data_IF_352058492153
#
_entry.id   IF_352058492153
#
_cell.length_a   1.000
_cell.length_b   1.000
_cell.length_c   1.000
_cell.angle_alpha   90.00
_cell.angle_beta   90.00
_cell.angle_gamma   90.00
#
_symmetry.space_group_name_H-M   'P 1'
#
loop_
_entity.id
_entity.type
_entity.pdbx_description
1 polymer ?
#
# COMPACT_ATOMS: atom_id res chain seq x y z
N UNK A 1 -30.08 -9.82 12.47
CA UNK A 1 -29.21 -9.31 11.62
C UNK A 1 -29.16 -10.42 10.42
N UNK A 2 -29.37 -9.97 9.32
CA UNK A 2 -29.74 -11.95 8.57
C UNK A 2 -28.59 -10.99 7.17
N UNK A 3 -27.31 -11.57 7.63
CA UNK A 3 -26.08 -11.66 6.32
C UNK A 3 -27.03 -12.93 5.33
N UNK A 4 -26.53 -12.38 4.40
CA UNK A 4 -26.48 -13.23 3.02
C UNK A 4 -26.18 -13.66 2.02
N UNK A 5 -24.88 -12.99 2.34
CA UNK A 5 -23.69 -13.76 1.31
C UNK A 5 -22.82 -12.80 1.87
N UNK A 6 -21.15 -13.67 2.31
CA UNK A 6 -20.11 -12.60 2.01
C UNK A 6 -19.40 -13.65 1.02
N UNK A 7 -18.61 -12.92 0.24
CA UNK A 7 -17.47 -13.28 -0.33
C UNK A 7 -16.18 -12.51 -0.22
N UNK A 8 -15.04 -13.35 -0.09
CA UNK A 8 -13.63 -13.14 0.42
C UNK A 8 -13.00 -14.16 -0.96
N UNK A 9 -12.26 -12.81 -2.10
CA UNK A 9 -11.72 -13.34 -3.01
C UNK A 9 -9.88 -12.81 -2.63
N UNK A 10 -8.99 -13.57 -2.42
CA UNK A 10 -7.70 -13.14 -2.58
C UNK A 10 -7.06 -13.92 -3.42
N UNK A 11 -6.21 -12.88 -4.74
CA UNK A 11 -5.63 -13.05 -5.88
C UNK A 11 -3.65 -12.91 -5.34
N UNK A 12 -3.09 -13.84 -5.89
CA UNK A 12 -1.60 -13.64 -6.12
C UNK A 12 -1.29 -13.78 -7.19
N UNK A 13 -0.66 -12.35 -7.63
CA UNK A 13 -0.32 -12.72 -9.66
C UNK A 13 1.68 -12.64 -9.10
N UNK A 14 2.02 -13.43 -9.37
CA UNK A 14 3.69 -13.08 -9.36
C UNK A 14 4.14 -13.11 -11.18
N UNK A 15 5.03 -12.68 -11.58
CA UNK A 15 5.79 -12.91 -12.46
C UNK A 15 7.07 -12.79 -12.82
N UNK A 16 7.80 -13.44 -13.39
CA UNK A 16 9.54 -12.57 -13.69
C UNK A 16 9.35 -12.55 -15.38
N UNK A 17 10.54 -11.70 -15.40
CA UNK A 17 11.21 -11.59 -16.81
C UNK A 17 13.01 -11.83 -17.05
N UNK A 18 13.39 -12.47 -17.42
CA UNK A 18 14.76 -13.13 -16.88
C UNK A 18 15.60 -12.85 -18.37
N UNK A 19 16.14 -11.58 -18.96
CA UNK A 19 16.25 -11.03 -19.56
C UNK A 19 18.11 -12.09 -19.61
N UNK A 20 18.74 -12.66 -20.81
CA UNK A 20 19.59 -13.15 -21.38
C UNK A 20 19.30 -14.93 -20.96
N UNK A 21 18.23 -14.94 -21.03
CA UNK A 21 17.85 -17.03 -20.62
C UNK A 21 18.43 -17.15 -21.71
N UNK A 22 19.35 -18.18 -22.05
CA UNK A 22 19.69 -19.10 -23.31
C UNK A 22 19.09 -20.19 -23.71
N UNK A 23 18.62 -21.28 -21.86
CA UNK A 23 18.19 -22.38 -22.62
C UNK A 23 16.72 -22.44 -23.35
N UNK A 24 16.94 -23.25 -24.33
CA UNK A 24 15.15 -23.45 -25.13
C UNK A 24 14.21 -23.90 -24.23
N UNK A 25 12.98 -23.29 -24.19
CA UNK A 25 11.72 -23.70 -23.65
C UNK A 25 11.41 -24.92 -24.24
N UNK A 26 11.32 -26.25 -23.72
CA UNK A 26 11.06 -27.34 -24.29
C UNK A 26 9.82 -27.99 -24.62
N UNK A 27 9.01 -27.90 -23.36
CA UNK A 27 7.65 -28.41 -23.24
C UNK A 27 6.69 -27.48 -22.02
N UNK A 28 5.43 -27.62 -22.00
CA UNK A 28 4.43 -26.94 -20.71
C UNK A 28 5.49 -27.42 -19.82
N UNK A 29 6.10 -28.27 -18.98
CA UNK A 29 6.90 -28.05 -17.82
C UNK A 29 8.00 -27.75 -17.77
N UNK A 30 8.55 -27.13 -18.86
CA UNK A 30 10.08 -26.37 -18.84
C UNK A 30 10.76 -27.17 -18.96
N UNK A 31 10.47 -28.67 -19.77
CA UNK A 31 11.90 -29.60 -19.62
C UNK A 31 12.59 -29.30 -21.42
N UNK A 32 13.42 -29.27 -21.54
CA UNK A 32 14.37 -29.35 -22.95
C UNK A 32 14.33 -30.58 -23.56
N UNK A 33 14.41 -30.76 -25.16
CA UNK A 33 14.02 -32.18 -25.75
C UNK A 33 15.41 -32.73 -25.72
N UNK A 34 16.85 -32.12 -24.62
CA UNK A 34 17.77 -32.99 -24.26
C UNK A 34 18.02 -33.70 -22.62
N UNK A 35 16.82 -33.48 -21.79
CA UNK A 35 16.58 -34.02 -21.22
C UNK A 35 17.17 -32.67 -19.80
N UNK A 36 17.32 -31.63 -19.62
CA UNK A 36 17.60 -31.30 -18.84
C UNK A 36 16.61 -30.35 -18.18
N UNK A 37 16.76 -30.36 -16.92
CA UNK A 37 15.25 -29.16 -16.57
C UNK A 37 15.71 -28.02 -16.17
N UNK A 38 14.85 -27.33 -17.30
CA UNK A 38 15.36 -25.68 -17.40
C UNK A 38 13.95 -25.00 -18.08
N UNK A 39 13.25 -24.11 -17.16
CA UNK A 39 13.54 -23.37 -16.17
C UNK A 39 13.25 -24.71 -15.00
N UNK A 40 12.31 -25.66 -15.31
CA UNK A 40 12.49 -26.81 -14.33
C UNK A 40 10.71 -26.59 -13.91
N UNK A 41 10.47 -27.57 -13.25
CA UNK A 41 8.72 -27.50 -12.62
C UNK A 41 8.34 -26.40 -11.51
N UNK A 42 9.48 -25.89 -11.15
CA UNK A 42 9.02 -24.99 -9.59
C UNK A 42 8.52 -23.79 -10.63
N UNK A 43 9.19 -23.09 -11.41
CA UNK A 43 9.22 -21.77 -12.41
C UNK A 43 7.88 -22.27 -13.18
N UNK A 44 7.55 -23.42 -13.97
CA UNK A 44 6.13 -23.78 -14.46
C UNK A 44 5.20 -23.92 -14.21
N UNK A 45 5.57 -24.04 -12.77
CA UNK A 45 3.94 -23.98 -11.74
C UNK A 45 4.00 -22.70 -11.08
N UNK A 46 4.66 -21.69 -11.59
CA UNK A 46 4.92 -19.67 -10.77
C UNK A 46 5.96 -20.19 -9.54
N UNK A 47 6.32 -20.54 -9.16
CA UNK A 47 7.37 -20.73 -8.38
C UNK A 47 8.46 -19.49 -8.92
N UNK A 48 7.89 -18.39 -8.55
CA UNK A 48 8.53 -17.46 -9.01
C UNK A 48 9.36 -16.39 -7.65
N UNK A 49 10.59 -16.52 -7.61
CA UNK A 49 11.23 -16.25 -6.52
C UNK A 49 12.78 -15.65 -7.33
N UNK A 50 13.15 -14.81 -6.33
CA UNK A 50 15.24 -14.21 -6.17
C UNK A 50 15.72 -15.19 -6.81
N UNK A 51 15.86 -16.03 -5.33
CA UNK A 51 16.36 -16.91 -5.79
C UNK A 51 16.73 -18.03 -7.43
N UNK A 52 15.44 -17.80 -7.86
CA UNK A 52 15.99 -18.72 -8.90
C UNK A 52 16.55 -18.13 -10.13
N UNK A 53 17.22 -16.64 -10.17
CA UNK A 53 17.98 -16.07 -11.27
C UNK A 53 19.17 -16.15 -10.51
N UNK A 54 19.81 -16.64 -9.21
CA UNK A 54 20.84 -17.59 -8.53
C UNK A 54 21.58 -18.63 -9.06
N UNK A 55 19.46 -19.58 -9.24
CA UNK A 55 19.95 -20.93 -9.32
C UNK A 55 20.42 -21.05 -11.31
N UNK A 56 19.74 -19.92 -11.92
CA UNK A 56 19.63 -19.61 -13.00
C UNK A 56 21.29 -19.53 -13.60
N UNK A 57 21.92 -18.46 -12.48
CA UNK A 57 23.41 -18.29 -13.04
C UNK A 57 24.41 -19.36 -12.50
N UNK A 58 23.64 -19.44 -11.67
CA UNK A 58 24.86 -21.19 -10.94
C UNK A 58 24.83 -21.94 -11.61
N UNK A 59 24.16 -22.47 -12.63
CA UNK A 59 23.69 -23.15 -13.66
C UNK A 59 24.02 -23.00 -15.05
N UNK A 60 24.44 -21.56 -15.31
CA UNK A 60 25.01 -20.96 -16.82
C UNK A 60 23.73 -20.93 -17.76
N UNK A 61 22.57 -20.81 -17.03
CA UNK A 61 21.77 -20.26 -18.18
C UNK A 61 21.70 -19.17 -18.70
N UNK A 62 21.99 -18.30 -17.92
CA UNK A 62 22.20 -16.99 -18.11
C UNK A 62 23.58 -16.62 -18.93
N UNK A 63 22.97 -15.81 -20.26
CA UNK A 63 23.88 -15.21 -21.43
C UNK A 63 24.12 -13.64 -20.22
N UNK A 64 25.86 -13.59 -19.46
CA UNK A 64 26.62 -12.40 -19.23
C UNK A 64 27.12 -12.06 -20.52
N UNK A 65 26.77 -10.38 -20.48
CA UNK A 65 27.46 -9.51 -21.38
C UNK A 65 27.17 -8.39 -20.73
N UNK A 66 28.47 -7.89 -20.50
CA UNK A 66 28.88 -6.55 -19.58
C UNK A 66 27.69 -5.14 -20.53
N UNK A 67 27.50 -5.08 -21.88
CA UNK A 67 26.46 -4.33 -22.43
C UNK A 67 25.18 -4.34 -22.21
N UNK A 68 25.08 -5.98 -21.31
CA UNK A 68 23.35 -5.93 -21.20
C UNK A 68 23.05 -5.25 -19.88
N UNK A 69 22.06 -3.99 -19.93
CA UNK A 69 21.75 -3.29 -19.06
C UNK A 69 20.21 -3.58 -18.27
N UNK A 70 19.70 -4.13 -19.19
CA UNK A 70 18.19 -4.78 -18.80
C UNK A 70 18.51 -5.93 -17.95
N UNK A 71 17.50 -4.94 -16.53
CA UNK A 71 17.44 -6.33 -15.11
C UNK A 71 16.60 -7.26 -15.36
N UNK A 72 16.87 -8.10 -14.42
CA UNK A 72 15.85 -9.38 -14.62
C UNK A 72 14.83 -8.39 -13.73
N UNK A 73 13.29 -9.05 -13.84
CA UNK A 73 11.89 -8.12 -13.07
C UNK A 73 11.47 -9.15 -12.93
N UNK A 74 10.60 -8.74 -11.39
CA UNK A 74 9.79 -9.53 -10.66
C UNK A 74 8.68 -8.74 -10.34
N UNK A 75 7.95 -9.12 -10.74
CA UNK A 75 6.34 -8.14 -10.62
C UNK A 75 5.68 -9.35 -9.65
N UNK A 76 4.76 -8.65 -8.56
CA UNK A 76 3.86 -9.48 -7.39
C UNK A 76 2.84 -8.17 -7.22
N UNK A 77 1.39 -8.93 -7.49
CA UNK A 77 0.54 -7.90 -7.62
C UNK A 77 -0.79 -9.13 -6.73
N UNK A 78 -0.76 -8.23 -5.54
CA UNK A 78 -1.93 -8.76 -4.21
C UNK A 78 -3.04 -8.19 -4.29
N UNK A 79 -4.32 -8.85 -4.73
CA UNK A 79 -5.48 -8.10 -4.47
C UNK A 79 -6.26 -8.96 -3.42
N UNK A 80 -6.82 -8.44 -2.66
CA UNK A 80 -7.79 -8.80 -1.58
C UNK A 80 -9.39 -8.12 -1.77
N UNK A 81 -10.01 -8.73 -2.54
CA UNK A 81 -11.62 -8.32 -1.72
C UNK A 81 -12.73 -9.32 -1.40
N UNK A 82 -13.41 -8.50 -0.61
CA UNK A 82 -13.99 -8.70 0.87
C UNK A 82 -15.85 -8.26 0.30
N UNK A 83 -16.43 -8.85 0.10
CA UNK A 83 -17.90 -8.11 -0.23
C UNK A 83 -18.69 -9.01 0.71
N UNK A 84 -20.15 -8.35 1.36
CA UNK A 84 -21.10 -8.99 2.27
C UNK A 84 -22.35 -7.59 1.46
N UNK A 85 -23.37 -8.61 1.88
CA UNK A 85 -24.72 -8.38 1.20
C UNK A 85 -25.43 -8.40 2.50
N UNK A 86 -26.23 -7.60 3.57
CA UNK A 86 -26.82 -7.47 4.12
C UNK A 86 -28.56 -7.31 4.55
N UNK A 87 -29.48 -7.92 4.99
CA UNK A 87 -30.71 -7.71 4.73
C UNK A 87 -30.98 -7.51 6.18
N UNK A 88 -31.30 -6.61 7.30
CA UNK A 88 -31.47 -6.48 8.34
C UNK A 88 -32.71 -6.74 8.61
N UNK A 89 -33.77 -6.08 7.91
CA UNK A 89 -34.89 -5.85 8.02
C UNK A 89 -35.54 -6.22 6.27
N UNK A 90 -36.79 -6.28 6.11
CA UNK A 90 -37.29 -6.81 4.60
C UNK A 90 -37.53 -5.21 3.84
N UNK A 91 -36.86 -5.66 2.77
CA UNK A 91 -36.68 -4.09 1.88
C UNK A 91 -35.13 -3.09 2.09
N UNK A 92 -34.71 -3.37 3.19
CA UNK A 92 -33.30 -2.20 3.53
C UNK A 92 -31.88 -3.86 3.29
N UNK A 93 -31.41 -3.27 2.26
CA UNK A 93 -30.15 -3.98 2.03
C UNK A 93 -29.00 -2.98 1.83
N UNK A 94 -27.82 -3.60 2.34
CA UNK A 94 -26.73 -2.71 2.72
C UNK A 94 -25.58 -4.18 1.93
N UNK A 95 -25.15 -3.22 0.83
CA UNK A 95 -23.99 -4.12 0.10
C UNK A 95 -22.55 -3.78 0.91
N UNK A 96 -21.71 -3.96 1.26
CA UNK A 96 -20.56 -3.56 1.94
C UNK A 96 -19.62 -3.98 1.08
N UNK A 97 -18.06 -3.47 0.48
CA UNK A 97 -17.43 -3.81 -0.28
C UNK A 97 -16.17 -3.34 0.26
N UNK A 98 -15.10 -3.94 0.80
CA UNK A 98 -13.63 -3.55 1.08
C UNK A 98 -12.33 -4.30 -0.14
N UNK A 99 -11.90 -3.39 -0.69
CA UNK A 99 -10.56 -3.92 -1.54
C UNK A 99 -8.97 -3.53 -0.91
N UNK A 100 -8.24 -4.12 -1.32
CA UNK A 100 -7.27 -4.35 -0.91
C UNK A 100 -6.15 -4.18 -2.05
N UNK A 101 -5.08 -3.75 -2.68
CA UNK A 101 -4.07 -3.77 -3.91
C UNK A 101 -3.18 -4.07 -3.38
N UNK A 102 -1.61 -4.83 -3.55
CA UNK A 102 -0.88 -4.37 -3.71
C UNK A 102 0.29 -4.82 -4.67
N UNK A 103 1.00 -3.81 -5.52
CA UNK A 103 1.39 -4.21 -6.88
C UNK A 103 3.08 -3.63 -6.48
N UNK A 104 4.03 -4.51 -6.69
CA UNK A 104 5.27 -4.37 -6.53
C UNK A 104 6.10 -4.88 -7.47
N UNK A 105 7.12 -4.13 -8.42
CA UNK A 105 7.74 -4.49 -9.15
C UNK A 105 9.81 -4.38 -8.68
N UNK A 106 10.31 -5.23 -8.82
CA UNK A 106 11.71 -5.16 -8.61
C UNK A 106 12.47 -5.16 -9.53
N UNK A 107 13.18 -4.86 -10.36
CA UNK A 107 14.68 -4.73 -10.75
C UNK A 107 15.85 -4.99 -10.65
N UNK A 108 16.23 -6.09 -10.48
CA UNK A 108 17.91 -7.09 -9.79
C UNK A 108 18.55 -6.61 -11.16
N UNK A 109 19.70 -5.98 -11.27
CA UNK A 109 20.60 -5.90 -12.12
C UNK A 109 21.83 -7.11 -11.37
N UNK A 110 21.47 -8.65 -11.98
CA UNK A 110 22.19 -9.55 -11.56
C UNK A 110 23.68 -9.72 -11.94
N UNK A 111 23.68 -8.70 -13.26
CA UNK A 111 24.97 -8.88 -14.01
C UNK A 111 25.84 -8.00 -13.66
N UNK A 112 25.53 -6.70 -12.50
CA UNK A 112 26.55 -5.90 -11.95
C UNK A 112 26.49 -6.05 -10.82
N UNK A 113 27.67 -6.29 -10.45
CA UNK A 113 28.07 -6.81 -8.75
C UNK A 113 28.29 -5.70 -8.34
N UNK A 114 27.35 -5.15 -7.03
CA UNK A 114 26.86 -4.08 -6.01
C UNK A 114 26.42 -3.30 -6.90
N UNK A 115 25.02 -3.36 -7.24
CA UNK A 115 24.24 -2.83 -8.06
C UNK A 115 22.72 -3.17 -7.24
N UNK A 116 22.56 -2.08 -6.26
CA UNK A 116 21.44 -2.57 -5.35
C UNK A 116 20.22 -2.96 -6.46
N UNK A 117 19.09 -3.61 -5.58
CA UNK A 117 18.23 -3.98 -6.25
C UNK A 117 17.14 -2.55 -5.94
N UNK A 118 16.51 -2.29 -7.45
CA UNK A 118 15.28 -1.35 -6.94
C UNK A 118 14.11 -1.99 -7.01
N UNK A 119 13.55 -1.18 -6.23
CA UNK A 119 11.80 -1.60 -5.80
C UNK A 119 10.97 -0.64 -6.07
N UNK A 120 9.97 -0.66 -7.10
CA UNK A 120 8.51 0.48 -6.94
C UNK A 120 7.42 -0.46 -7.35
N UNK A 121 6.85 0.65 -6.97
CA UNK A 121 4.95 -0.31 -7.08
C UNK A 121 3.79 0.89 -6.30
N UNK A 122 2.64 0.23 -6.56
CA UNK A 122 1.14 1.39 -6.33
C UNK A 122 0.03 0.57 -4.95
N UNK A 123 0.06 1.41 -4.27
CA UNK A 123 -1.30 1.06 -3.07
C UNK A 123 -2.19 1.34 -3.20
N UNK A 124 -3.12 0.14 -2.87
CA UNK A 124 -4.67 1.18 -2.74
C UNK A 124 -5.21 0.41 -1.41
N UNK A 125 -6.06 1.19 -0.95
CA UNK A 125 -7.15 0.38 0.16
C UNK A 125 -8.15 0.88 0.69
N UNK A 126 -9.34 0.18 0.43
CA UNK A 126 -10.88 1.07 0.89
C UNK A 126 -10.26 1.70 2.58
N UNK A 127 -10.99 2.88 2.53
CA UNK A 127 -11.05 3.04 3.99
C UNK A 127 -12.02 3.83 4.32
N UNK A 128 -11.76 4.67 5.68
CA UNK A 128 -13.18 5.66 5.87
C UNK A 128 -13.05 6.68 6.72
N UNK A 129 -13.31 7.98 5.63
CA UNK A 129 -12.58 9.59 6.32
C UNK A 129 -13.81 10.52 6.72
N UNK A 130 -14.62 9.72 7.19
CA UNK A 130 -16.06 10.65 7.27
C UNK A 130 -16.07 11.67 8.52
N UNK A 131 -14.71 12.09 8.99
CA UNK A 131 -14.78 12.61 9.91
C UNK A 131 -13.54 14.17 9.06
N UNK A 132 -13.20 14.25 8.30
CA UNK A 132 -13.06 14.73 7.57
C UNK A 132 -13.92 15.40 6.26
N UNK A 133 -15.14 14.42 5.17
CA UNK A 133 -15.70 14.96 4.81
C UNK A 133 -16.58 15.79 4.47
N UNK A 134 -17.10 16.42 5.79
CA UNK A 134 -18.17 17.72 6.26
C UNK A 134 -17.61 18.76 6.75
N UNK A 135 -15.80 18.60 6.68
CA UNK A 135 -15.07 19.31 7.71
C UNK A 135 -14.65 21.14 6.87
N UNK A 136 -15.70 21.63 6.04
CA UNK A 136 -15.41 22.71 5.40
C UNK A 136 -14.02 22.85 4.28
N UNK A 137 -13.86 23.17 3.13
CA UNK A 137 -12.48 23.37 2.78
C UNK A 137 -12.22 25.06 3.33
N UNK A 138 -10.86 25.00 3.27
CA UNK A 138 -10.15 26.22 3.21
C UNK A 138 -10.58 27.58 2.06
N UNK A 139 -10.77 28.60 2.70
CA UNK A 139 -10.88 29.60 1.83
C UNK A 139 -10.16 31.10 1.98
N UNK A 140 -10.06 32.10 1.17
CA UNK A 140 -9.45 33.24 1.59
C UNK A 140 -9.79 33.70 2.63
N UNK A 141 -11.10 33.67 3.23
CA UNK A 141 -11.63 34.25 4.45
C UNK A 141 -10.78 33.88 5.58
N UNK A 142 -10.16 32.66 5.64
CA UNK A 142 -9.70 31.71 7.09
C UNK A 142 -8.38 31.53 6.83
N UNK A 143 -7.67 32.14 5.66
CA UNK A 143 -6.23 31.62 5.43
C UNK A 143 -6.13 30.33 4.83
N UNK A 144 -7.19 29.75 3.66
CA UNK A 144 -7.13 28.38 3.53
C UNK A 144 -7.03 27.30 4.46
N UNK A 145 -7.18 27.54 5.99
CA UNK A 145 -6.70 26.19 7.10
C UNK A 145 -8.17 25.55 6.80
N UNK A 146 -8.08 24.35 7.42
CA UNK A 146 -9.14 23.22 6.95
C UNK A 146 -8.85 22.55 8.49
N UNK A 147 -9.67 22.25 9.06
CA UNK A 147 -9.66 21.25 10.34
C UNK A 147 -8.89 19.92 10.38
N UNK A 148 -8.45 19.73 8.99
CA UNK A 148 -8.05 18.13 8.95
C UNK A 148 -6.60 18.57 8.93
N UNK A 149 -6.36 19.69 8.14
CA UNK A 149 -4.54 20.19 7.97
C UNK A 149 -4.56 20.58 9.05
N UNK A 150 -4.71 21.33 10.10
CA UNK A 150 -4.70 21.41 11.41
C UNK A 150 -4.02 20.66 12.31
N UNK A 151 -4.76 19.70 11.91
CA UNK A 151 -4.50 18.49 12.88
C UNK A 151 -3.47 17.38 12.40
N UNK A 152 -3.61 17.48 10.93
CA UNK A 152 -2.46 17.12 10.11
C UNK A 152 -1.02 17.47 10.80
N UNK A 153 -0.91 19.18 10.56
CA UNK A 153 0.32 19.78 11.34
C UNK A 153 0.57 19.72 12.72
N UNK A 154 -0.40 18.97 13.33
CA UNK A 154 -0.24 18.60 14.88
C UNK A 154 0.27 17.42 15.02
N UNK A 155 -0.48 16.60 14.29
CA UNK A 155 0.04 15.16 14.67
C UNK A 155 1.63 14.49 14.27
N UNK A 156 1.97 15.29 13.45
CA UNK A 156 3.58 15.13 12.71
C UNK A 156 4.32 15.26 14.07
N UNK A 157 4.47 15.97 15.26
CA UNK A 157 5.33 15.77 16.33
C UNK A 157 5.21 14.85 17.19
N UNK A 158 3.95 14.12 17.22
CA UNK A 158 3.41 12.73 17.58
C UNK A 158 4.04 12.29 17.01
N UNK A 159 3.78 11.68 15.46
CA UNK A 159 3.99 10.37 14.77
C UNK A 159 5.94 10.46 14.85
N UNK A 160 6.65 11.89 14.94
CA UNK A 160 7.73 12.22 14.79
C UNK A 160 8.67 11.42 16.50
N UNK A 161 7.61 11.69 17.30
CA UNK A 161 8.22 11.52 19.13
C UNK A 161 8.73 9.49 18.39
N UNK A 162 6.95 9.34 18.31
CA UNK A 162 6.84 7.36 18.25
C UNK A 162 7.97 6.86 17.84
N UNK A 163 8.39 7.93 16.73
CA UNK A 163 9.28 7.06 15.43
C UNK A 163 10.58 7.05 16.31
N UNK A 164 11.23 8.17 17.02
CA UNK A 164 12.14 8.68 17.80
C UNK A 164 12.09 7.47 18.76
N UNK A 165 11.64 7.17 19.50
CA UNK A 165 10.87 6.36 20.70
C UNK A 165 11.19 4.79 20.60
N UNK A 166 10.95 4.57 18.74
CA UNK A 166 11.18 3.06 18.46
C UNK A 166 12.89 3.04 17.52
N UNK A 167 13.26 4.39 17.40
CA UNK A 167 15.15 4.26 16.64
C UNK A 167 15.56 4.21 18.02
N UNK A 168 15.24 4.61 19.18
CA UNK A 168 16.05 4.46 20.35
C UNK A 168 16.85 3.19 20.77
N UNK A 169 16.14 2.12 20.48
CA UNK A 169 16.66 0.94 21.13
C UNK A 169 17.27 0.25 19.63
N UNK A 170 17.38 0.81 18.35
CA UNK A 170 18.27 0.59 17.11
C UNK A 170 20.12 0.86 17.58
N UNK A 171 20.36 -0.28 16.81
CA UNK A 171 22.39 0.20 16.79
C UNK A 171 22.35 0.41 14.92
N UNK A 172 23.11 1.21 14.80
CA UNK A 172 23.60 1.80 13.18
C UNK A 172 24.19 1.00 12.60
N UNK A 173 23.43 0.68 11.47
CA UNK A 173 24.25 -0.46 10.70
C UNK A 173 25.89 -0.34 10.05
N UNK A 174 26.41 -1.95 10.62
CA UNK A 174 27.93 -1.85 9.81
C UNK A 174 27.81 -2.42 8.27
N UNK A 175 26.58 -1.96 6.97
CA UNK A 175 26.74 -2.88 6.00
C UNK A 175 26.47 -1.53 5.15
N UNK A 176 26.24 -1.52 4.09
CA UNK A 176 26.14 -0.70 2.87
C UNK A 176 26.61 0.61 2.94
N UNK A 177 26.17 1.79 3.10
CA UNK A 177 27.59 2.99 3.04
C UNK A 177 27.38 3.25 4.38
N UNK A 178 27.45 2.32 5.10
CA UNK A 178 27.49 2.48 6.61
C UNK A 178 28.64 2.20 7.20
N UNK A 179 29.26 1.00 6.05
CA UNK A 179 30.39 0.54 5.97
C UNK A 179 31.72 1.42 6.31
N UNK A 180 32.44 1.44 7.51
CA UNK A 180 33.82 1.82 7.89
C UNK A 180 32.83 3.37 8.76
N UNK A 181 31.96 3.71 8.43
CA UNK A 181 31.41 4.86 8.64
C UNK A 181 31.58 5.54 10.55
N UNK A 182 32.03 6.77 11.08
CA UNK A 182 32.34 6.44 12.75
C UNK A 182 30.98 6.42 13.56
N UNK A 183 29.90 5.87 12.87
CA UNK A 183 28.80 5.72 13.94
C UNK A 183 28.25 4.12 13.68
N UNK A 184 29.07 3.33 12.99
CA UNK A 184 28.84 2.05 12.75
C UNK A 184 28.67 1.60 13.96
N UNK A 185 27.68 0.45 13.92
CA UNK A 185 27.78 -0.79 15.52
C UNK A 185 27.59 0.10 16.89
N UNK A 186 27.60 1.44 16.73
CA UNK A 186 27.11 2.37 18.13
C UNK A 186 25.43 2.67 18.31
N UNK A 187 25.11 2.29 19.04
CA UNK A 187 23.97 3.02 19.62
C UNK A 187 22.93 4.38 18.86
N UNK A 188 22.15 4.28 17.98
CA UNK A 188 21.51 4.71 17.64
C UNK A 188 21.40 6.65 18.56
N UNK A 189 22.00 7.49 18.33
CA UNK A 189 22.01 8.91 19.19
C UNK A 189 21.24 10.14 17.73
N UNK A 190 20.34 10.29 18.19
CA UNK A 190 20.10 11.43 17.28
C UNK A 190 20.41 13.08 17.50
N UNK A 191 21.21 12.83 18.13
CA UNK A 191 22.35 14.30 18.43
C UNK A 191 23.65 14.46 17.46
N UNK A 192 23.84 13.01 17.01
CA UNK A 192 25.12 13.07 16.09
C UNK A 192 24.82 12.52 14.79
N UNK A 193 23.55 11.62 14.99
CA UNK A 193 23.33 11.10 13.42
C UNK A 193 22.34 11.60 12.93
N UNK A 194 21.79 12.68 13.11
CA UNK A 194 20.20 13.30 13.24
C UNK A 194 19.35 12.54 13.45
N UNK A 195 18.18 13.09 13.91
CA UNK A 195 17.11 13.09 14.57
C UNK A 195 16.14 12.39 12.86
N UNK A 196 15.02 12.19 13.27
CA UNK A 196 13.48 12.33 12.43
C UNK A 196 13.00 13.35 12.38
N UNK A 197 13.08 13.47 11.00
CA UNK A 197 12.75 14.70 10.62
C UNK A 197 11.21 14.82 10.49
N UNK A 198 10.14 16.06 10.91
CA UNK A 198 9.04 16.55 10.75
C UNK A 198 8.15 16.33 9.49
N UNK A 199 9.48 16.88 8.50
CA UNK A 199 8.62 16.49 6.68
C UNK A 199 9.31 15.38 6.23
N UNK A 200 9.79 14.18 6.46
CA UNK A 200 10.10 12.67 6.50
C UNK A 200 8.76 12.44 6.08
N UNK A 201 8.82 11.15 4.78
CA UNK A 201 7.35 10.43 4.14
C UNK A 201 6.56 9.80 5.55
N UNK A 202 8.32 9.12 6.29
CA UNK A 202 7.66 8.21 7.86
C UNK A 202 6.47 9.40 8.74
N UNK A 203 6.99 10.39 8.77
CA UNK A 203 5.62 11.54 9.89
C UNK A 203 4.90 11.49 8.74
N UNK A 204 5.02 12.37 7.66
CA UNK A 204 3.78 13.16 6.96
C UNK A 204 3.18 12.35 6.47
N UNK A 205 3.37 11.06 6.23
CA UNK A 205 2.15 9.78 5.62
C UNK A 205 0.84 9.02 6.65
N UNK A 206 1.67 8.53 8.06
CA UNK A 206 1.02 8.29 9.32
C UNK A 206 0.33 9.77 9.98
N UNK A 207 0.75 10.97 9.73
CA UNK A 207 0.04 11.73 10.25
C UNK A 207 -0.99 12.26 9.41
N UNK A 208 -1.11 12.57 8.29
CA UNK A 208 -2.07 12.76 6.95
C UNK A 208 -3.04 11.31 7.41
N UNK A 209 -3.10 10.07 7.44
CA UNK A 209 -3.58 8.93 7.99
C UNK A 209 -4.43 9.40 9.13
N UNK A 210 -4.35 9.76 9.98
CA UNK A 210 -4.53 10.27 11.47
C UNK A 210 -5.86 10.96 11.47
N UNK A 211 -5.39 12.20 10.53
CA UNK A 211 -6.00 13.27 10.24
C UNK A 211 -7.22 13.24 9.88
N UNK A 212 -6.85 12.77 8.62
CA UNK A 212 -7.88 12.63 7.65
C UNK A 212 -8.84 11.29 7.81
N UNK A 213 -8.49 10.28 8.71
CA UNK A 213 -9.70 9.15 8.95
C UNK A 213 -9.87 9.20 10.37
N UNK A 214 -9.62 10.53 11.22
CA UNK A 214 -10.24 10.87 12.39
C UNK A 214 -9.60 9.81 13.44
N UNK A 215 -8.20 9.22 13.06
CA UNK A 215 -7.67 7.97 14.09
C UNK A 215 -6.52 8.95 14.88
N UNK A 216 -6.63 8.35 16.04
CA UNK A 216 -5.70 8.90 17.42
C UNK A 216 -4.41 8.66 16.87
N UNK A 217 -3.24 9.69 16.64
CA UNK A 217 -2.21 10.04 16.09
C UNK A 217 -1.31 9.01 16.79
N UNK A 218 -1.57 8.74 18.44
CA UNK A 218 -1.00 7.98 18.94
C UNK A 218 -1.25 6.35 18.76
N UNK A 219 -2.06 5.98 18.07
CA UNK A 219 -2.50 4.34 17.62
C UNK A 219 -2.41 4.40 16.60
N UNK A 220 -2.63 5.19 15.46
CA UNK A 220 -2.25 5.01 14.26
C UNK A 220 -0.97 3.94 13.51
N UNK A 221 -0.81 3.24 12.60
CA UNK A 221 0.07 2.83 12.20
C UNK A 221 1.49 3.68 11.68
N UNK A 222 2.19 3.11 11.88
CA UNK A 222 3.55 4.07 11.75
C UNK A 222 3.82 3.66 9.65
N UNK A 223 3.24 2.73 9.16
CA UNK A 223 3.58 2.19 8.13
C UNK A 223 2.75 3.17 7.08
N UNK A 224 3.01 3.20 5.36
CA UNK A 224 2.78 4.10 4.47
C UNK A 224 1.68 3.09 3.62
N UNK A 225 1.88 1.71 3.83
CA UNK A 225 0.89 1.08 3.76
C UNK A 225 0.28 -0.01 4.84
N UNK A 226 -0.85 0.41 4.98
CA UNK A 226 -1.38 -0.21 6.30
C UNK A 226 -2.24 -1.89 5.88
N UNK A 227 -1.88 -2.42 7.21
CA UNK A 227 -2.53 -3.81 6.98
C UNK A 227 -3.64 -3.97 6.91
N UNK A 228 -4.13 -5.23 6.63
CA UNK A 228 -5.17 -6.13 6.40
C UNK A 228 -6.17 -5.69 7.73
N UNK A 229 -5.72 -5.28 8.72
CA UNK A 229 -6.28 -4.93 9.87
C UNK A 229 -7.40 -3.50 10.11
N UNK A 230 -6.38 -2.84 9.53
CA UNK A 230 -7.37 -1.50 8.23
C UNK A 230 -8.03 -1.56 7.76
N UNK A 231 -8.35 -2.45 6.86
CA UNK A 231 -9.17 -2.37 5.86
C UNK A 231 -10.43 -2.05 6.35
N UNK A 232 -11.64 -0.80 5.92
CA UNK A 232 -12.70 -0.43 6.20
C UNK A 232 -13.67 -0.41 5.02
N UNK A 233 -14.73 -0.95 5.16
CA UNK A 233 -15.52 -1.41 3.70
C UNK A 233 -16.25 0.29 3.05
N UNK A 234 -16.88 0.09 1.61
CA UNK A 234 -17.37 1.11 1.39
C UNK A 234 -18.46 0.46 1.46
N UNK A 235 -19.86 1.44 1.45
CA UNK A 235 -21.05 0.58 1.26
C UNK A 235 -21.98 1.32 -0.28
N UNK A 236 -22.92 0.62 0.22
CA UNK A 236 -24.39 1.07 -0.61
C UNK A 236 -25.42 0.69 0.69
N UNK A 237 -26.24 1.48 0.57
CA UNK A 237 -27.58 0.89 1.25
C UNK A 237 -28.64 1.51 0.30
N UNK A 238 -29.85 0.21 0.18
CA UNK A 238 -30.76 1.08 -0.13
C UNK A 238 -31.95 0.70 0.65
N UNK A 239 -33.26 1.26 0.10
CA UNK A 239 -34.46 0.80 1.03
C UNK A 239 -35.50 0.95 0.02
N UNK A 240 -36.58 -0.03 0.03
CA UNK A 240 -37.86 -0.40 -0.77
C UNK A 240 -38.50 -0.14 -0.07
N UNK A 241 -39.12 -0.42 1.28
CA UNK A 241 -39.72 -0.51 2.14
C UNK A 241 -41.03 -0.24 2.60
N UNK A 242 -40.64 1.43 1.98
CA UNK A 242 -41.30 2.96 1.82
C UNK A 242 -42.85 2.44 1.03
N UNK A 243 -42.53 1.97 0.35
CA UNK A 243 -44.07 0.89 -0.18
C UNK A 243 -45.18 0.50 0.51
N UNK A 244 -44.97 -0.39 1.55
CA UNK A 244 -45.31 -0.84 2.26
C UNK A 244 -46.34 -0.16 3.37
N UNK A 245 -45.86 1.39 3.39
CA UNK A 245 -47.16 2.19 4.15
C UNK A 245 -48.17 3.01 3.74
N UNK A 246 -49.63 2.57 3.85
CA UNK A 246 -50.73 2.63 3.18
C UNK A 246 -50.43 3.69 2.39
N UNK A 247 -50.54 5.40 2.80
CA UNK A 247 -50.47 6.93 2.71
C UNK A 247 -49.56 6.51 1.23
N UNK A 248 -48.17 5.70 1.11
CA UNK A 248 -47.33 5.96 -0.12
C UNK A 248 -48.01 4.65 -0.99
N UNK A 249 -48.08 3.98 -1.16
CA UNK A 249 -48.67 3.09 -1.49
C UNK A 249 -50.09 3.66 -2.67
N UNK A 250 -50.86 4.55 -1.90
CA UNK A 250 -51.97 5.51 -2.56
C UNK A 250 -51.43 6.42 -3.23
N UNK A 251 -50.32 6.39 -3.79
CA UNK A 251 -49.65 7.70 -4.97
C UNK A 251 -48.48 7.02 -5.68
N UNK A 252 -47.96 6.21 -4.84
CA UNK A 252 -46.93 5.67 -5.72
C UNK A 252 -46.81 3.88 -5.82
N UNK A 253 -46.65 3.64 -7.30
CA UNK A 253 -45.82 2.36 -7.47
C UNK A 253 -44.85 1.91 -6.81
N UNK A 254 -43.74 2.50 -6.59
CA UNK A 254 -42.41 1.76 -6.03
C UNK A 254 -42.30 3.29 -5.55
N UNK A 255 -40.88 2.83 -4.71
CA UNK A 255 -40.82 3.89 -3.85
C UNK A 255 -38.84 3.35 -3.57
N UNK A 256 -37.81 4.18 -3.40
CA UNK A 256 -36.68 3.73 -3.07
C UNK A 256 -35.97 4.25 -3.05
N UNK A 257 -35.44 4.70 -1.59
CA UNK A 257 -34.06 5.04 -1.10
C UNK A 257 -32.85 4.84 -1.00
N UNK A 258 -31.93 5.53 -1.82
CA UNK A 258 -30.82 4.83 -1.97
C UNK A 258 -29.48 5.71 -1.47
N UNK A 259 -28.24 5.58 -0.79
CA UNK A 259 -27.27 5.89 -0.41
C UNK A 259 -26.16 5.03 -0.65
N UNK A 260 -25.26 5.97 -1.37
CA UNK A 260 -23.37 5.21 -1.08
C UNK A 260 -22.28 5.99 -0.88
N UNK A 261 -21.82 5.67 -0.30
CA UNK A 261 -20.35 6.12 0.33
C UNK A 261 -18.98 5.19 -0.26
N UNK A 262 -18.10 5.71 -0.99
CA UNK A 262 -16.90 5.14 -1.45
C UNK A 262 -15.97 6.03 -0.34
N UNK A 263 -14.74 5.78 -0.09
CA UNK A 263 -13.65 6.18 0.50
C UNK A 263 -12.20 5.25 -0.04
N UNK A 264 -11.30 5.65 -0.31
CA UNK A 264 -10.14 4.57 -0.66
C UNK A 264 -8.76 6.01 -0.30
N UNK A 265 -8.22 4.90 0.13
CA UNK A 265 -6.40 5.58 0.95
C UNK A 265 -5.59 5.22 -0.84
N UNK A 266 -4.63 5.74 -1.25
CA UNK A 266 -3.85 5.58 -2.10
C UNK A 266 -2.37 5.87 -1.96
N UNK A 267 -1.33 5.35 -2.10
CA UNK A 267 0.21 5.03 -2.41
C UNK A 267 0.61 5.20 -3.69
N UNK A 268 0.26 6.19 -4.57
CA UNK A 268 0.55 6.47 -6.16
C UNK A 268 1.53 5.81 -6.79
N UNK A 269 2.88 6.17 -6.57
CA UNK A 269 4.03 5.52 -7.25
C UNK A 269 5.35 5.84 -6.24
N UNK A 270 5.49 4.62 -5.72
CA UNK A 270 7.11 4.60 -4.95
C UNK A 270 7.71 3.90 -5.62
N UNK A 271 8.97 4.11 -4.97
CA UNK A 271 10.24 3.37 -5.43
C UNK A 271 11.05 3.26 -4.13
N UNK A 272 11.97 2.25 -4.03
CA UNK A 272 12.88 2.08 -2.90
C UNK A 272 14.38 2.54 -3.19
N UNK A 273 14.57 3.60 -1.93
CA UNK A 273 16.11 4.12 -1.55
C UNK A 273 17.41 3.04 -2.33
N UNK A 274 17.95 3.64 -2.97
CA UNK A 274 19.01 2.66 -3.40
C UNK A 274 20.22 2.87 -2.42
N UNK A 275 20.27 3.58 -1.58
CA UNK A 275 21.31 3.90 -0.45
C UNK A 275 20.93 3.46 1.28
N UNK A 276 19.52 2.58 0.89
CA UNK A 276 19.18 2.47 2.10
C UNK A 276 19.73 1.25 2.81
N UNK A 277 19.94 1.42 4.23
CA UNK A 277 20.42 0.08 5.24
C UNK A 277 19.72 -0.03 6.27
N UNK A 278 18.88 -1.53 6.37
CA UNK A 278 18.51 -2.22 7.50
C UNK A 278 18.65 -1.63 8.76
N UNK A 279 18.25 -0.99 9.78
CA UNK A 279 18.83 -1.35 11.31
C UNK A 279 18.56 -2.26 11.86
N UNK A 280 17.66 -3.66 11.40
CA UNK A 280 17.82 -4.72 11.92
C UNK A 280 16.31 -4.70 12.46
N UNK A 281 15.60 -3.59 12.79
CA UNK A 281 14.16 -3.68 13.05
C UNK A 281 12.95 -3.57 11.82
N UNK A 282 12.04 -4.19 12.22
CA UNK A 282 10.87 -4.23 10.93
C UNK A 282 10.67 -2.68 10.40
N UNK A 283 11.21 -2.70 9.16
CA UNK A 283 11.16 -1.59 8.25
C UNK A 283 11.90 -0.12 8.83
N UNK A 284 12.74 0.32 9.91
CA UNK A 284 13.06 0.88 10.21
C UNK A 284 14.83 0.41 9.44
N UNK A 285 14.89 1.75 9.12
CA UNK A 285 16.72 2.00 8.47
C UNK A 285 17.17 3.47 8.37
N UNK A 286 18.14 3.47 7.76
CA UNK A 286 19.05 4.79 7.63
C UNK A 286 19.20 4.62 5.93
N UNK A 287 19.13 6.41 5.45
CA UNK A 287 19.94 6.76 4.44
C UNK A 287 20.90 7.48 4.83
N UNK A 288 21.87 7.96 3.16
CA UNK A 288 22.49 9.03 3.59
C UNK A 288 22.49 10.12 3.40
N UNK A 289 22.51 11.34 4.36
CA UNK A 289 22.04 12.72 4.02
C UNK A 289 22.90 13.26 3.04
N UNK A 290 22.77 13.77 1.94
CA UNK A 290 23.32 14.35 0.74
C UNK A 290 24.74 15.00 1.41
N UNK A 291 24.31 15.93 2.41
CA UNK A 291 24.84 17.25 2.38
C UNK A 291 26.28 16.68 3.73
N UNK A 292 25.39 16.20 4.68
CA UNK A 292 26.79 15.65 5.90
C UNK A 292 27.09 14.45 5.83
N UNK A 293 26.37 13.40 4.62
CA UNK A 293 27.01 12.40 4.80
C UNK A 293 26.58 11.33 5.91
N UNK A 294 25.96 11.94 7.08
CA UNK A 294 25.43 10.99 8.19
C UNK A 294 24.24 10.47 7.76
N UNK A 295 23.99 9.16 8.84
CA UNK A 295 22.63 8.59 8.50
C UNK A 295 21.54 8.79 9.08
N UNK A 296 20.40 8.62 8.15
CA UNK A 296 19.02 9.69 8.71
C UNK A 296 18.40 9.03 8.68
N UNK A 297 17.74 8.86 9.42
CA UNK A 297 16.38 7.24 9.71
C UNK A 297 15.68 7.75 8.72
N UNK A 298 15.28 6.80 8.29
CA UNK A 298 14.15 6.70 6.97
C UNK A 298 13.29 4.85 6.78
N UNK A 299 12.45 5.24 6.24
CA UNK A 299 11.40 3.62 5.97
C UNK A 299 12.36 3.53 4.51
N UNK A 300 12.42 2.44 3.66
CA UNK A 300 13.14 1.99 2.47
C UNK A 300 12.39 2.68 1.06
N UNK A 301 11.73 3.07 1.78
CA UNK A 301 10.73 4.15 0.43
C UNK A 301 10.49 5.43 -0.14
N UNK A 302 10.89 5.81 -0.63
CA UNK A 302 10.65 7.18 -1.16
C UNK A 302 9.06 6.66 -2.32
N UNK A 303 8.45 7.44 -1.84
CA UNK A 303 7.05 8.56 -1.71
C UNK A 303 6.50 9.13 -2.48
N UNK A 304 6.50 9.39 -3.38
CA UNK A 304 5.61 10.44 -4.36
C UNK A 304 4.75 11.11 -3.87
N UNK A 305 3.64 10.34 -3.67
CA UNK A 305 2.45 11.24 -3.36
C UNK A 305 1.28 10.38 -2.38
N UNK A 306 1.06 10.59 -1.61
CA UNK A 306 -0.41 9.40 -0.97
C UNK A 306 -1.98 10.37 -1.11
N UNK A 307 -3.16 10.13 -1.17
CA UNK A 307 -4.22 10.24 -1.45
C UNK A 307 -5.58 9.69 -0.68
N UNK A 308 -6.43 10.50 -0.14
CA UNK A 308 -7.47 9.95 -0.20
C UNK A 308 -8.17 10.47 -0.62
N UNK A 309 -9.23 9.93 -1.27
CA UNK A 309 -10.52 9.94 -2.13
C UNK A 309 -11.51 9.26 -1.48
N UNK A 310 -12.46 10.61 -1.04
CA UNK A 310 -13.87 10.24 -0.40
C UNK A 310 -15.14 10.37 -1.28
N UNK A 311 -16.07 9.98 -1.53
CA UNK A 311 -17.79 10.63 -2.30
C UNK A 311 -18.48 9.51 -1.77
N UNK A 312 -19.59 10.50 -1.74
CA UNK A 312 -20.89 9.83 -2.03
C UNK A 312 -21.85 9.73 -3.48
N UNK A 313 -22.17 8.67 -3.44
CA UNK A 313 -22.98 8.84 -4.97
C UNK A 313 -23.96 8.19 -5.19
N UNK A 314 -25.21 8.01 -4.67
CA UNK A 314 -25.70 9.47 -3.99
C UNK A 314 -25.43 10.03 -2.52
N UNK A 315 -25.53 11.09 -1.88
CA UNK A 315 -25.22 10.82 -0.97
C UNK A 315 -26.91 11.16 -0.46
N UNK A 316 -28.10 10.93 -1.01
CA UNK A 316 -29.35 10.86 -0.87
C UNK A 316 -30.15 10.91 -2.00
N UNK A 317 -30.40 9.38 -2.45
CA UNK A 317 -31.24 9.34 -3.37
C UNK A 317 -32.90 9.01 -3.45
N UNK A 318 -33.29 9.78 -4.12
CA UNK A 318 -34.81 8.63 -3.82
C UNK A 318 -34.98 8.63 -5.57
N UNK A 319 -36.08 7.33 -5.87
CA UNK A 319 -36.52 7.09 -7.03
C UNK A 319 -37.83 6.25 -6.76
N UNK A 320 -39.13 7.00 -7.50
CA UNK A 320 -40.49 6.69 -7.50
C UNK A 320 -41.22 6.94 -8.28
N UNK A 321 -41.44 5.75 -8.73
CA UNK A 321 -42.66 5.38 -9.83
C UNK A 321 -44.35 6.14 -9.29
N UNK A 322 -44.87 6.88 -9.93
CA UNK A 322 -46.19 7.21 -9.31
C UNK A 322 -47.11 6.13 -10.06
N UNK A 323 -48.38 5.98 -9.04
CA UNK A 323 -49.94 5.29 -9.83
C UNK A 323 -49.99 6.21 -11.22
N UNK A 324 -50.75 5.73 -12.25
CA UNK A 324 -51.29 6.09 -13.23
C UNK A 324 -52.42 6.10 -12.79
#
# INVERSE_FOLDING_TARGET
MMVRRVNIQYSLIDGMMLSGYAPEVGDMFGQRRTGTLAPGLGFAFGAVRRSFIDEADERGWLVKNENMTTPAMINSAKNLTIRANLEPIAGLKIDLNANRVDTRSTDIYYMQDGMPEQMGGSFTMTTIALGSAFGGSGNANNGYSSKAFDKFIAHRSVIAQRLMDTYSGTVYPSSGFMAGHALAGKPYDPAVGGGVSLNSMEVLVPAFLAAYTGKDPNKVGLSAFPSVKSLLPNWRVTYDGLIRIPVIRKYFKSMMLSHQYRCSYSVGAFSSFLDWVDAGQDGLGYIRDIQTGNPTPSSPYDIAAVSITEGFSPLFGVDATLLN
#
